data_IF_544020259743
#
_entry.id   IF_544020259743
#
_cell.length_a   1.000
_cell.length_b   1.000
_cell.length_c   1.000
_cell.angle_alpha   90.00
_cell.angle_beta   90.00
_cell.angle_gamma   90.00
#
_symmetry.space_group_name_H-M   'P 1'
#
loop_
_entity.id
_entity.type
_entity.pdbx_description
1 polymer ?
#
# COMPACT_ATOMS: atom_id res chain seq x y z
N UNK A 1 15.15 -13.62 18.08
CA UNK A 1 15.31 -15.35 18.89
C UNK A 1 16.35 -15.75 18.17
N UNK A 2 17.46 -16.40 18.85
CA UNK A 2 18.45 -17.32 18.04
C UNK A 2 17.87 -18.84 19.01
N UNK A 3 17.27 -19.43 17.72
CA UNK A 3 16.79 -20.57 18.06
C UNK A 3 18.01 -22.07 17.78
N UNK A 4 18.20 -22.46 18.84
CA UNK A 4 19.26 -23.56 19.65
C UNK A 4 19.28 -24.62 19.07
N UNK A 5 18.25 -25.21 18.67
CA UNK A 5 17.81 -26.49 17.87
C UNK A 5 17.27 -26.46 16.36
N UNK A 6 17.72 -25.47 16.25
CA UNK A 6 16.97 -25.51 14.35
C UNK A 6 17.37 -26.64 14.10
N UNK A 7 18.48 -27.46 13.81
CA UNK A 7 19.14 -28.51 12.96
C UNK A 7 17.99 -29.63 13.28
N UNK A 8 17.36 -30.16 14.69
CA UNK A 8 16.42 -30.93 15.33
C UNK A 8 15.08 -30.52 14.56
N UNK A 9 14.57 -29.57 14.64
CA UNK A 9 13.51 -29.27 14.05
C UNK A 9 13.08 -29.28 12.68
N UNK A 10 14.33 -28.98 11.91
CA UNK A 10 14.33 -29.04 10.39
C UNK A 10 14.28 -30.37 10.05
N UNK A 11 14.73 -31.34 10.91
CA UNK A 11 15.00 -33.05 10.69
C UNK A 11 13.66 -33.11 10.73
N UNK A 12 12.78 -33.14 11.90
CA UNK A 12 11.22 -33.08 11.97
C UNK A 12 10.87 -32.88 11.22
N UNK A 13 11.07 -31.68 10.39
CA UNK A 13 9.69 -31.16 9.46
C UNK A 13 10.29 -31.56 7.69
N UNK A 14 11.60 -32.28 7.58
CA UNK A 14 11.53 -32.92 6.84
C UNK A 14 11.15 -34.35 6.77
N UNK A 15 10.87 -35.07 7.68
CA UNK A 15 10.05 -36.12 8.01
C UNK A 15 9.02 -36.11 7.18
N UNK A 16 7.63 -35.02 7.23
CA UNK A 16 6.83 -35.32 6.63
C UNK A 16 6.39 -33.86 5.55
N UNK A 17 7.77 -33.19 5.60
CA UNK A 17 7.29 -31.67 4.43
C UNK A 17 8.91 -31.44 3.73
N UNK A 18 8.24 -31.66 2.22
CA UNK A 18 9.37 -31.47 1.39
C UNK A 18 9.44 -29.74 1.19
N UNK A 19 10.50 -29.05 1.03
CA UNK A 19 10.56 -27.59 0.94
C UNK A 19 11.87 -27.74 -0.52
N UNK A 20 11.49 -26.94 -1.50
CA UNK A 20 11.61 -26.29 -2.54
C UNK A 20 12.19 -25.07 -2.77
N UNK A 21 12.93 -24.60 -2.34
CA UNK A 21 13.62 -23.24 -2.79
C UNK A 21 13.92 -22.88 -3.92
N UNK A 22 13.29 -21.26 -4.03
CA UNK A 22 14.32 -21.08 -5.42
C UNK A 22 15.25 -21.84 -6.50
N UNK A 23 16.30 -21.54 -5.40
CA UNK A 23 17.34 -21.55 -6.00
C UNK A 23 18.03 -23.27 -6.24
N UNK A 24 16.77 -24.17 -5.39
CA UNK A 24 16.67 -25.79 -5.79
C UNK A 24 15.83 -25.99 -7.24
N UNK A 25 14.81 -25.11 -7.41
CA UNK A 25 14.16 -24.71 -8.65
C UNK A 25 14.72 -24.69 -10.23
N UNK A 26 15.66 -23.32 -9.76
CA UNK A 26 16.52 -22.80 -11.53
C UNK A 26 15.62 -22.93 -12.44
N UNK A 27 14.64 -21.76 -11.70
CA UNK A 27 13.57 -21.77 -12.89
C UNK A 27 14.02 -20.35 -13.65
N UNK A 28 14.00 -19.82 -14.94
CA UNK A 28 14.10 -19.10 -15.51
C UNK A 28 13.18 -17.55 -15.17
N UNK A 29 13.64 -16.74 -13.94
CA UNK A 29 12.84 -16.09 -13.56
C UNK A 29 13.61 -14.37 -14.26
N UNK A 30 12.86 -13.90 -13.90
CA UNK A 30 13.62 -12.03 -14.35
C UNK A 30 13.84 -11.44 -13.35
N UNK A 31 15.49 -11.18 -13.21
CA UNK A 31 15.86 -10.36 -12.50
C UNK A 31 15.06 -8.86 -11.90
N UNK A 32 14.56 -9.37 -10.28
CA UNK A 32 13.44 -7.87 -10.22
C UNK A 32 14.93 -6.73 -9.71
N UNK A 33 14.20 -5.92 -10.06
CA UNK A 33 14.83 -4.23 -9.92
C UNK A 33 14.09 -3.39 -8.60
N UNK A 34 14.22 -3.56 -7.32
CA UNK A 34 13.86 -3.42 -6.14
C UNK A 34 14.35 -1.30 -5.90
N UNK A 35 13.49 -0.45 -5.99
CA UNK A 35 13.50 0.85 -5.90
C UNK A 35 12.61 0.92 -4.52
N UNK A 36 13.15 2.05 -3.44
CA UNK A 36 12.32 2.73 -2.48
C UNK A 36 12.16 4.10 -2.21
N UNK A 37 10.76 5.02 -2.97
CA UNK A 37 10.86 6.35 -3.06
C UNK A 37 10.52 6.66 -2.23
N UNK A 38 10.99 8.08 -1.07
CA UNK A 38 11.12 8.56 -0.25
C UNK A 38 10.41 9.81 -0.58
N UNK A 39 9.45 10.68 0.00
CA UNK A 39 8.67 11.29 0.27
C UNK A 39 9.34 12.17 1.66
N UNK A 40 9.21 13.48 1.24
CA UNK A 40 9.27 14.45 2.93
C UNK A 40 7.62 14.43 3.12
N UNK A 41 7.31 14.27 5.00
CA UNK A 41 6.46 15.25 5.42
C UNK A 41 5.99 17.13 5.17
N UNK A 42 4.70 16.93 4.59
CA UNK A 42 4.50 18.51 4.68
C UNK A 42 4.39 18.76 6.16
N UNK A 43 4.32 20.17 5.77
CA UNK A 43 4.09 20.96 7.36
C UNK A 43 2.34 20.71 7.98
N UNK A 44 1.53 20.02 7.56
CA UNK A 44 0.39 19.46 7.84
C UNK A 44 0.64 18.25 8.01
N UNK A 45 1.07 17.67 8.16
CA UNK A 45 1.49 16.00 7.99
C UNK A 45 2.17 16.12 9.81
N UNK A 46 3.69 17.50 10.00
CA UNK A 46 3.75 17.49 11.05
C UNK A 46 2.79 17.67 12.17
N UNK A 47 2.15 18.22 11.63
CA UNK A 47 1.01 19.25 12.68
C UNK A 47 0.13 17.89 13.36
N UNK A 48 -0.11 17.56 12.44
CA UNK A 48 -0.89 16.15 12.42
C UNK A 48 -0.23 14.96 13.31
N UNK A 49 1.17 14.81 13.45
CA UNK A 49 1.44 13.87 14.01
C UNK A 49 2.13 14.33 15.41
N UNK A 50 1.75 15.41 15.96
CA UNK A 50 2.44 16.32 16.88
C UNK A 50 1.01 15.81 18.21
N UNK A 51 -0.18 15.80 17.63
CA UNK A 51 -1.36 15.63 18.07
C UNK A 51 -1.27 14.20 18.40
N UNK A 52 -1.08 13.59 17.46
CA UNK A 52 -0.93 11.86 17.67
C UNK A 52 0.23 11.31 18.56
N UNK A 53 1.22 11.64 19.04
CA UNK A 53 1.88 11.59 20.29
C UNK A 53 1.22 12.47 21.51
N UNK A 54 0.69 13.30 21.28
CA UNK A 54 -0.25 14.09 22.65
C UNK A 54 -1.50 13.12 22.82
N UNK A 55 -2.12 12.35 21.75
CA UNK A 55 -3.06 11.19 22.68
C UNK A 55 -2.60 9.99 22.71
N UNK A 56 -1.29 9.66 22.49
CA UNK A 56 -0.62 8.53 22.60
C UNK A 56 -0.23 8.63 24.07
N UNK A 57 0.13 9.86 24.55
CA UNK A 57 1.05 10.39 25.90
C UNK A 57 -0.84 10.13 26.88
N UNK A 58 -1.85 10.78 26.37
CA UNK A 58 -2.84 10.45 27.17
C UNK A 58 -3.78 9.23 27.15
N UNK A 59 -3.45 8.67 26.54
CA UNK A 59 -3.62 7.08 26.31
C UNK A 59 -2.81 6.24 27.45
N UNK A 60 -1.59 6.72 27.46
CA UNK A 60 -0.78 5.78 28.19
C UNK A 60 -1.01 6.30 29.88
N UNK A 61 -1.10 7.46 29.97
CA UNK A 61 -1.31 8.25 31.00
C UNK A 61 -3.16 7.60 31.59
N UNK A 62 -3.52 7.18 30.95
CA UNK A 62 -5.05 6.43 31.40
C UNK A 62 -5.97 7.72 31.31
N UNK A 63 -5.68 8.92 30.96
CA UNK A 63 -6.47 10.08 31.02
C UNK A 63 -8.15 10.48 29.76
N UNK A 64 -8.12 8.94 29.37
CA UNK A 64 -9.08 8.84 28.30
C UNK A 64 -9.29 7.17 28.23
N UNK A 65 -10.59 7.23 28.25
CA UNK A 65 -11.40 5.94 27.92
C UNK A 65 -10.91 5.26 26.75
N UNK A 66 -10.23 3.87 26.84
CA UNK A 66 -9.94 2.95 25.74
C UNK A 66 -11.19 2.58 24.64
N UNK A 67 -11.87 2.92 25.31
CA UNK A 67 -13.10 2.81 23.91
C UNK A 67 -13.48 4.26 22.77
N UNK A 68 -12.66 4.85 23.68
CA UNK A 68 -13.35 6.47 23.39
C UNK A 68 -11.50 6.98 22.17
N UNK A 69 -10.48 6.57 22.49
CA UNK A 69 -9.11 6.26 22.40
C UNK A 69 -8.17 5.41 22.62
N UNK A 70 -7.56 4.85 21.72
CA UNK A 70 -6.05 3.63 22.19
C UNK A 70 -5.03 3.99 21.02
N UNK A 71 -4.14 3.43 21.51
CA UNK A 71 -3.32 3.14 20.24
C UNK A 71 -3.62 2.25 19.24
N UNK A 72 -4.75 1.42 19.25
CA UNK A 72 -4.91 0.80 17.96
C UNK A 72 -5.52 1.90 17.13
N UNK A 73 -6.18 2.73 17.47
CA UNK A 73 -7.21 3.82 17.38
C UNK A 73 -5.96 4.85 16.59
N UNK A 74 -4.97 5.22 17.12
CA UNK A 74 -4.07 6.61 16.78
C UNK A 74 -2.94 5.95 15.65
N UNK A 75 -2.52 3.98 15.79
CA UNK A 75 -1.82 3.71 15.02
C UNK A 75 -3.00 3.96 13.42
N UNK A 76 -3.94 3.35 13.46
CA UNK A 76 -4.73 3.29 12.36
C UNK A 76 -4.43 4.85 11.75
N UNK A 77 -4.42 5.91 12.10
CA UNK A 77 -4.45 7.07 11.63
C UNK A 77 -2.91 7.77 11.32
N UNK A 78 -2.23 7.01 12.04
CA UNK A 78 -0.86 7.44 11.60
C UNK A 78 -1.03 6.97 10.49
N UNK A 79 -1.01 5.81 10.22
CA UNK A 79 -1.46 4.74 8.79
C UNK A 79 -1.98 5.69 7.55
N UNK A 80 -3.09 6.04 8.15
CA UNK A 80 -3.98 6.95 7.03
C UNK A 80 -3.53 7.79 6.27
N UNK A 81 -2.83 8.67 7.35
CA UNK A 81 -2.00 10.16 7.43
C UNK A 81 -0.80 9.43 6.65
N UNK A 82 0.22 8.91 7.08
CA UNK A 82 1.05 8.14 6.00
C UNK A 82 1.09 8.08 4.40
N UNK A 83 0.03 7.74 4.18
CA UNK A 83 -0.71 7.48 2.63
C UNK A 83 -1.17 8.74 2.12
N UNK A 84 -1.92 9.04 2.61
CA UNK A 84 -2.31 10.83 2.45
C UNK A 84 -3.51 11.17 3.42
N UNK A 85 -2.93 12.75 4.09
CA UNK A 85 -3.79 13.14 4.84
C UNK A 85 -5.38 13.49 4.64
N UNK A 86 -5.92 13.27 3.80
CA UNK A 86 -7.53 13.67 2.77
C UNK A 86 -8.11 12.14 3.60
N UNK A 87 -7.50 10.67 3.52
CA UNK A 87 -7.65 10.03 5.02
C UNK A 87 -8.62 10.05 5.75
N UNK A 88 -8.14 11.18 6.50
CA UNK A 88 -8.56 11.61 7.78
C UNK A 88 -9.32 12.90 7.53
N UNK A 89 -8.89 13.65 6.75
CA UNK A 89 -10.11 14.83 6.63
C UNK A 89 -10.20 15.00 5.21
N UNK A 90 -11.08 15.00 4.57
CA UNK A 90 -10.86 15.19 2.44
C UNK A 90 -11.12 16.83 2.27
N UNK A 91 -11.09 17.62 3.27
CA UNK A 91 -10.66 18.72 3.30
C UNK A 91 -9.59 19.39 2.99
N UNK A 92 -8.76 18.52 3.50
CA UNK A 92 -7.19 19.02 3.61
C UNK A 92 -6.67 18.81 1.47
N UNK A 93 -5.51 19.79 1.71
CA UNK A 93 -4.72 19.91 0.40
C UNK A 93 -4.26 19.08 -0.45
N UNK A 94 -3.95 18.76 -1.30
CA UNK A 94 -3.78 17.83 -2.20
C UNK A 94 -2.10 18.12 -2.61
N UNK A 95 -1.03 17.95 -1.55
CA UNK A 95 0.10 18.16 -2.02
C UNK A 95 0.60 17.39 -3.21
N UNK A 96 1.15 18.28 -4.43
CA UNK A 96 2.03 17.51 -5.02
C UNK A 96 2.98 16.51 -5.08
N UNK A 97 3.79 16.65 -3.74
CA UNK A 97 4.75 15.82 -3.63
C UNK A 97 4.33 14.81 -2.45
N UNK A 98 3.03 14.51 -2.13
CA UNK A 98 2.93 13.17 -1.56
C UNK A 98 3.02 11.61 -1.62
N UNK A 99 2.82 11.26 -1.20
CA UNK A 99 3.09 9.64 -1.58
C UNK A 99 2.55 9.07 -2.30
N UNK A 100 1.06 9.20 -2.45
CA UNK A 100 0.05 9.48 -3.66
C UNK A 100 0.37 9.67 -4.83
N UNK A 101 0.46 11.01 -4.79
CA UNK A 101 0.80 12.35 -5.82
C UNK A 101 2.29 11.44 -6.46
N UNK A 102 2.98 11.10 -5.96
CA UNK A 102 4.54 10.32 -6.55
C UNK A 102 4.01 9.47 -7.38
N UNK A 103 3.49 8.08 -6.30
CA UNK A 103 3.08 7.27 -7.15
C UNK A 103 2.46 7.38 -8.28
N UNK A 104 1.35 8.19 -8.51
CA UNK A 104 1.10 8.49 -9.55
C UNK A 104 1.76 9.17 -11.00
N UNK A 105 3.06 9.98 -10.47
CA UNK A 105 3.64 10.47 -11.59
C UNK A 105 4.54 9.06 -12.22
N UNK A 106 5.25 8.60 -11.45
CA UNK A 106 6.02 7.24 -11.11
C UNK A 106 4.93 5.92 -12.62
N UNK A 107 4.02 6.10 -12.06
CA UNK A 107 2.99 4.88 -12.42
C UNK A 107 3.04 5.68 -13.97
N UNK A 108 2.48 6.88 -14.32
CA UNK A 108 2.84 7.54 -15.67
C UNK A 108 3.44 7.67 -16.20
N UNK A 109 4.40 8.30 -16.13
CA UNK A 109 5.75 7.82 -16.51
C UNK A 109 6.58 6.53 -17.43
N UNK A 110 6.18 5.45 -16.29
CA UNK A 110 6.58 4.54 -16.91
C UNK A 110 5.22 3.81 -18.13
N UNK A 111 4.53 4.14 -17.48
CA UNK A 111 3.38 3.32 -18.78
C UNK A 111 3.57 4.46 -19.95
N UNK A 112 3.88 5.72 -19.73
CA UNK A 112 4.39 6.79 -21.37
C UNK A 112 5.25 6.23 -22.22
N UNK A 113 6.26 5.76 -21.26
CA UNK A 113 7.85 5.59 -21.69
C UNK A 113 7.42 4.14 -22.36
N UNK A 114 6.58 3.24 -21.95
CA UNK A 114 6.43 1.86 -22.53
C UNK A 114 4.75 1.26 -23.35
N UNK A 115 4.21 2.38 -23.31
CA UNK A 115 3.04 2.62 -23.90
C UNK A 115 2.73 1.67 -25.26
N UNK A 116 3.69 1.38 -26.14
CA UNK A 116 3.63 1.10 -27.59
C UNK A 116 4.02 -0.53 -27.12
N UNK A 117 4.64 -0.60 -25.93
CA UNK A 117 4.56 -2.32 -25.64
C UNK A 117 2.97 -2.99 -24.59
N UNK A 118 2.58 -2.37 -24.24
CA UNK A 118 1.55 -2.39 -23.25
C UNK A 118 1.62 -3.40 -22.36
N UNK A 119 2.99 -2.58 -21.32
CA UNK A 119 2.94 -3.38 -20.04
C UNK A 119 2.29 -3.34 -18.69
N UNK A 120 2.20 -4.33 -18.19
CA UNK A 120 1.16 -4.29 -17.14
C UNK A 120 1.74 -3.53 -15.85
N UNK A 121 1.08 -2.78 -15.05
CA UNK A 121 1.54 -2.13 -14.00
C UNK A 121 0.76 -2.35 -12.77
N UNK A 122 0.83 -3.10 -11.61
CA UNK A 122 0.27 -3.42 -10.50
C UNK A 122 0.52 -2.48 -9.50
N UNK A 123 -0.84 -1.67 -9.11
CA UNK A 123 -0.16 -1.04 -7.73
C UNK A 123 -0.93 -1.88 -6.74
N UNK A 124 -0.72 -2.17 -5.50
CA UNK A 124 -1.05 -2.28 -4.36
C UNK A 124 -1.39 -1.21 -3.44
N UNK A 125 -2.55 -1.50 -2.45
CA UNK A 125 -2.91 -0.28 -1.64
C UNK A 125 -3.67 -1.20 -0.67
N UNK A 126 -2.80 -1.00 0.49
CA UNK A 126 -3.54 -1.79 1.58
C UNK A 126 -4.76 -1.08 2.44
N UNK A 127 -4.95 0.46 1.94
CA UNK A 127 -5.98 1.09 3.14
C UNK A 127 -6.75 2.05 2.10
N UNK A 128 -7.99 2.34 2.15
CA UNK A 128 -9.21 2.98 1.62
C UNK A 128 -9.33 2.07 0.50
N UNK A 129 -10.51 0.82 1.35
CA UNK A 129 -11.24 0.36 0.36
C UNK A 129 -12.34 1.13 -0.20
N UNK A 130 -12.67 0.65 -1.70
CA UNK A 130 -13.56 1.82 -2.00
C UNK A 130 -14.71 1.75 -1.00
N UNK A 131 -15.15 3.38 -1.13
CA UNK A 131 -16.14 3.57 -0.49
C UNK A 131 -16.81 5.05 -1.31
N UNK A 132 -18.05 5.61 -0.32
CA UNK A 132 -18.86 6.72 -0.98
C UNK A 132 -18.17 8.19 -0.29
N UNK A 133 -16.85 7.69 0.03
CA UNK A 133 -16.18 8.80 0.71
C UNK A 133 -14.95 8.95 0.32
N UNK A 134 -13.73 9.72 0.27
CA UNK A 134 -12.72 10.08 -0.61
C UNK A 134 -11.94 9.11 -0.74
N UNK A 135 -11.48 8.14 -1.44
CA UNK A 135 -10.80 7.00 -1.45
C UNK A 135 -9.26 7.21 -2.54
N UNK A 136 -8.43 6.55 -2.20
CA UNK A 136 -7.26 6.56 -2.96
C UNK A 136 -7.23 5.92 -4.41
N UNK A 137 -8.12 4.68 -4.39
CA UNK A 137 -8.22 4.10 -5.58
C UNK A 137 -8.86 5.16 -6.77
N UNK A 138 -9.73 5.59 -6.12
CA UNK A 138 -10.23 6.69 -7.45
C UNK A 138 -9.59 8.12 -7.54
N UNK A 139 -8.97 8.31 -6.58
CA UNK A 139 -7.72 9.46 -6.46
C UNK A 139 -6.67 9.31 -7.80
N UNK A 140 -5.84 8.18 -7.40
CA UNK A 140 -5.48 7.34 -8.63
C UNK A 140 -5.99 7.17 -9.58
N UNK A 141 -7.20 6.75 -9.92
CA UNK A 141 -7.76 6.68 -11.05
C UNK A 141 -8.03 7.69 -11.78
N UNK A 142 -8.57 9.21 -11.50
CA UNK A 142 -9.50 10.34 -11.57
C UNK A 142 -7.95 10.68 -12.29
N UNK A 143 -6.66 11.25 -11.66
CA UNK A 143 -5.42 11.81 -11.83
C UNK A 143 -4.65 11.49 -12.76
N UNK A 144 -4.99 9.56 -13.52
CA UNK A 144 -4.49 8.52 -14.57
C UNK A 144 -5.11 9.30 -15.97
N UNK A 145 -6.24 9.38 -15.56
CA UNK A 145 -7.27 9.36 -16.63
C UNK A 145 -6.92 11.18 -16.91
N UNK A 146 -6.99 11.80 -16.09
CA UNK A 146 -6.86 13.26 -16.33
C UNK A 146 -5.20 13.91 -16.76
N UNK A 147 -4.37 12.92 -16.63
CA UNK A 147 -3.00 12.68 -17.61
C UNK A 147 -2.93 12.36 -18.85
N UNK A 148 -3.90 11.11 -19.05
CA UNK A 148 -3.99 11.35 -20.74
C UNK A 148 -4.22 9.39 -20.38
N UNK A 149 -4.09 8.86 -19.46
CA UNK A 149 -4.59 7.25 -19.47
C UNK A 149 -6.07 6.84 -19.89
N UNK A 150 -6.27 6.20 -21.11
CA UNK A 150 -7.59 5.77 -21.22
C UNK A 150 -8.39 5.28 -20.18
N UNK A 151 -9.62 5.69 -19.82
CA UNK A 151 -10.27 4.49 -18.31
C UNK A 151 -10.53 2.82 -18.88
N UNK A 152 -10.43 2.90 -19.90
CA UNK A 152 -10.29 1.29 -20.08
C UNK A 152 -9.23 0.49 -19.75
N UNK A 153 -7.79 1.31 -19.54
CA UNK A 153 -6.47 0.80 -19.32
C UNK A 153 -6.46 0.45 -17.94
N UNK A 154 -7.37 0.65 -17.04
CA UNK A 154 -6.92 1.03 -15.88
C UNK A 154 -8.39 0.28 -14.89
N UNK A 155 -7.95 -0.90 -14.43
CA UNK A 155 -8.90 -2.31 -13.74
C UNK A 155 -8.64 -2.12 -11.86
N UNK A 156 -9.92 -2.22 -11.37
CA UNK A 156 -9.84 -2.69 -9.73
C UNK A 156 -10.23 -4.11 -9.64
N UNK A 157 -9.02 -4.91 -8.95
CA UNK A 157 -9.38 -6.98 -8.94
C UNK A 157 -10.74 -6.76 -7.28
N UNK A 158 -11.43 -5.72 -7.02
CA UNK A 158 -12.05 -5.41 -6.74
C UNK A 158 -13.41 -6.01 -6.75
N UNK A 159 -13.60 -5.30 -7.84
CA UNK A 159 -14.44 -5.90 -8.78
C UNK A 159 -15.06 -7.33 -9.61
N UNK A 160 -13.98 -7.95 -9.17
CA UNK A 160 -14.32 -9.33 -9.64
C UNK A 160 -14.65 -10.24 -8.37
N UNK A 161 -15.73 -10.75 -8.63
CA UNK A 161 -16.23 -11.65 -7.05
C UNK A 161 -15.94 -13.38 -7.35
N UNK A 162 -15.14 -13.61 -8.41
CA UNK A 162 -15.27 -14.93 -8.34
C UNK A 162 -13.63 -14.95 -9.33
N UNK A 163 -12.69 -16.08 -9.36
CA UNK A 163 -11.65 -16.46 -10.35
C UNK A 163 -12.03 -16.19 -11.69
N UNK A 164 -12.86 -16.53 -12.88
CA UNK A 164 -13.26 -16.60 -13.91
C UNK A 164 -13.32 -14.88 -14.14
N UNK A 165 -13.62 -13.98 -13.49
CA UNK A 165 -13.80 -12.65 -13.72
C UNK A 165 -12.39 -11.78 -13.26
N UNK A 166 -11.74 -12.78 -12.28
CA UNK A 166 -10.63 -11.98 -12.34
C UNK A 166 -9.60 -12.45 -13.26
N UNK A 167 -9.80 -13.48 -13.78
CA UNK A 167 -8.86 -14.23 -15.13
C UNK A 167 -8.86 -13.25 -16.34
N UNK A 168 -10.12 -12.83 -16.52
CA UNK A 168 -10.91 -11.98 -17.50
C UNK A 168 -10.44 -10.46 -17.22
N UNK A 169 -9.75 -9.73 -15.93
CA UNK A 169 -8.95 -8.60 -15.94
C UNK A 169 -7.72 -8.76 -16.69
N UNK A 170 -6.54 -9.85 -16.87
CA UNK A 170 -5.92 -10.66 -17.55
C UNK A 170 -5.44 -10.70 -18.92
N UNK A 171 -6.77 -10.53 -19.60
CA UNK A 171 -7.09 -11.21 -21.27
C UNK A 171 -6.83 -9.91 -21.95
#
# INVERSE_FOLDING_TARGET
>A
AKFYNLPELMNTVKGFMDIKTADVLNLPTPIAHYETIKTKPTEEQKEILETFSERADKVRDKQVDSSVDNMLLITNDGKKMALDQRLINPLLSDDPNSKVNTCIKNVFSIWDKYKDKKSAQLIFCDMSIPSSDFNIYDDIKTKLIDMGVPENEIEFIHKAKNNMEKDAIFD
#
